data_IF_204742857678
#
_entry.id   IF_204742857678
#
_cell.length_a   1.000
_cell.length_b   1.000
_cell.length_c   1.000
_cell.angle_alpha   90.00
_cell.angle_beta   90.00
_cell.angle_gamma   90.00
#
_symmetry.space_group_name_H-M   'P 1'
#
loop_
_entity.id
_entity.type
_entity.pdbx_description
1 polymer ?
#
# COMPACT_ATOMS: atom_id res chain seq x y z
N UNK A 1 22.41 -2.59 -14.94
CA UNK A 1 21.29 -2.38 -14.51
C UNK A 1 20.05 -3.40 -14.02
N UNK A 2 19.35 -3.55 -12.57
CA UNK A 2 18.81 -4.36 -11.79
C UNK A 2 17.80 -5.35 -12.68
N UNK A 3 18.06 -6.51 -12.93
CA UNK A 3 17.52 -7.12 -13.70
C UNK A 3 16.31 -7.36 -13.33
N UNK A 4 15.20 -6.79 -14.21
CA UNK A 4 13.84 -6.98 -13.98
C UNK A 4 12.98 -7.99 -14.36
N UNK A 5 12.31 -8.21 -13.90
CA UNK A 5 10.90 -9.46 -13.49
C UNK A 5 9.88 -9.32 -13.99
N UNK A 6 8.85 -9.99 -15.04
CA UNK A 6 7.93 -9.63 -15.03
C UNK A 6 6.62 -10.42 -14.59
N UNK A 7 5.87 -10.20 -14.01
CA UNK A 7 4.34 -10.57 -12.89
C UNK A 7 3.09 -10.35 -13.45
N UNK A 8 2.33 -11.54 -13.86
CA UNK A 8 1.03 -11.10 -14.20
C UNK A 8 0.11 -11.49 -13.36
N UNK A 9 -0.78 -10.75 -12.80
CA UNK A 9 -2.02 -10.49 -11.49
C UNK A 9 -2.80 -10.86 -11.98
N UNK A 10 -4.08 -11.84 -11.46
CA UNK A 10 -5.18 -12.36 -12.12
C UNK A 10 -5.81 -11.30 -11.04
N UNK A 11 -7.06 -10.37 -11.28
CA UNK A 11 -7.63 -9.50 -10.37
C UNK A 11 -9.48 -9.70 -10.32
N UNK A 12 -10.02 -10.06 -9.05
CA UNK A 12 -11.37 -9.89 -9.49
C UNK A 12 -11.68 -8.46 -10.07
N UNK A 13 -12.99 -8.29 -10.54
CA UNK A 13 -13.73 -7.08 -11.24
C UNK A 13 -13.43 -6.21 -9.65
N UNK A 14 -14.14 -6.48 -8.59
CA UNK A 14 -14.04 -5.27 -7.41
C UNK A 14 -12.52 -5.02 -7.11
N UNK A 15 -11.39 -6.01 -7.08
CA UNK A 15 -10.09 -5.80 -7.01
C UNK A 15 -9.54 -4.54 -7.65
N UNK A 16 -9.93 -4.41 -9.42
CA UNK A 16 -9.38 -4.04 -10.49
C UNK A 16 -10.16 -2.74 -10.63
N UNK A 17 -11.46 -2.45 -10.08
CA UNK A 17 -12.03 -1.26 -9.81
C UNK A 17 -11.86 -0.54 -8.74
N UNK A 18 -10.91 -0.82 -7.26
CA UNK A 18 -10.06 -0.37 -6.42
C UNK A 18 -8.82 0.46 -7.08
N UNK A 19 -8.37 -0.41 -7.99
CA UNK A 19 -6.76 -0.42 -8.47
C UNK A 19 -7.18 0.96 -9.16
N UNK A 20 -8.60 0.49 -10.06
CA UNK A 20 -8.23 2.06 -11.11
C UNK A 20 -8.89 3.62 -10.72
N UNK A 21 -9.59 3.45 -9.58
CA UNK A 21 -10.19 4.23 -8.68
C UNK A 21 -8.74 5.12 -7.77
N UNK A 22 -8.11 4.70 -7.43
CA UNK A 22 -7.12 4.93 -7.06
C UNK A 22 -5.92 5.30 -7.88
N UNK A 23 -5.92 4.80 -9.41
CA UNK A 23 -5.16 5.32 -10.52
C UNK A 23 -5.33 7.02 -10.97
N UNK A 24 -7.02 7.04 -10.72
CA UNK A 24 -7.40 8.27 -11.49
C UNK A 24 -7.44 9.20 -9.99
N UNK A 25 -7.72 8.76 -8.79
CA UNK A 25 -7.69 9.86 -7.74
C UNK A 25 -6.12 10.45 -7.49
N UNK A 26 -5.13 9.70 -7.70
CA UNK A 26 -4.00 10.48 -7.68
C UNK A 26 -3.09 10.34 -8.81
N UNK A 27 -3.91 10.07 -9.83
CA UNK A 27 -2.94 10.63 -11.44
C UNK A 27 -1.44 9.28 -11.39
N UNK A 28 -1.68 8.17 -11.21
CA UNK A 28 -0.73 7.47 -11.34
C UNK A 28 -1.22 6.40 -12.30
N UNK A 29 -0.02 5.63 -12.78
CA UNK A 29 -0.59 4.20 -13.63
C UNK A 29 -0.42 3.32 -13.11
N UNK A 30 -1.59 2.18 -13.21
CA UNK A 30 -1.41 0.78 -12.88
C UNK A 30 0.21 0.14 -12.00
N UNK A 31 0.89 0.33 -13.09
CA UNK A 31 2.56 -0.27 -12.74
C UNK A 31 3.02 0.67 -11.49
N UNK A 32 2.82 2.32 -11.51
CA UNK A 32 3.33 3.24 -10.63
C UNK A 32 2.55 2.99 -9.38
N UNK A 33 1.34 2.62 -9.19
CA UNK A 33 1.05 2.49 -7.99
C UNK A 33 1.19 1.18 -7.35
N UNK A 34 1.44 0.17 -8.00
CA UNK A 34 1.71 -1.07 -7.68
C UNK A 34 3.26 -0.90 -7.29
N UNK A 35 4.01 -0.72 -7.90
CA UNK A 35 5.10 -0.44 -7.25
C UNK A 35 5.32 1.00 -5.84
N UNK A 36 4.61 1.32 -6.06
CA UNK A 36 4.43 2.25 -4.36
C UNK A 36 3.84 1.75 -3.59
N UNK A 37 3.10 0.47 -3.85
CA UNK A 37 2.44 -0.33 -2.57
C UNK A 37 3.55 -1.29 -2.30
N UNK A 38 3.95 -1.41 -3.02
CA UNK A 38 5.13 -2.58 -2.73
C UNK A 38 6.19 -1.89 -1.59
N UNK A 39 6.75 -0.93 -1.91
CA UNK A 39 7.36 -0.03 -1.22
C UNK A 39 7.26 0.35 0.34
N UNK A 40 5.71 0.72 0.10
CA UNK A 40 4.91 1.39 1.89
C UNK A 40 5.07 -0.73 2.37
N UNK A 41 4.99 -1.12 1.74
CA UNK A 41 4.16 -2.36 2.25
C UNK A 41 6.03 -2.94 3.06
N UNK A 42 6.92 -3.03 2.34
CA UNK A 42 7.69 -3.44 2.83
C UNK A 42 8.50 -2.17 3.97
N UNK A 43 8.44 -0.93 3.81
CA UNK A 43 8.78 -0.44 4.76
C UNK A 43 7.78 -0.27 6.38
N UNK A 44 6.73 -0.59 6.35
CA UNK A 44 5.84 -0.71 7.36
C UNK A 44 6.40 -2.37 7.75
N UNK A 45 6.65 -3.45 7.10
CA UNK A 45 7.23 -4.37 7.32
C UNK A 45 8.34 -4.35 8.24
N UNK A 46 9.20 -3.57 7.42
CA UNK A 46 10.94 -3.56 8.29
C UNK A 46 11.10 -2.83 9.75
N UNK A 47 9.88 -2.15 9.77
CA UNK A 47 9.44 -1.08 11.19
C UNK A 47 9.15 -2.46 11.83
N UNK A 48 7.62 -2.76 11.80
CA UNK A 48 7.26 -4.12 12.44
C UNK A 48 8.05 -5.03 12.98
N UNK A 49 9.13 -5.42 12.12
CA UNK A 49 10.17 -6.37 12.43
C UNK A 49 11.09 -5.95 13.56
N UNK A 50 11.50 -4.78 13.78
CA UNK A 50 12.23 -4.22 14.79
C UNK A 50 10.75 -3.59 16.19
N UNK A 51 10.08 -4.15 16.24
CA UNK A 51 8.64 -4.26 17.38
C UNK A 51 8.36 -2.72 17.33
N UNK A 52 8.38 -1.97 16.50
CA UNK A 52 7.80 -0.59 16.16
C UNK A 52 6.32 -0.50 15.73
N UNK A 53 5.48 0.37 16.10
CA UNK A 53 3.85 0.52 16.30
C UNK A 53 3.40 1.29 15.59
N UNK A 54 2.26 0.80 14.48
CA UNK A 54 1.75 1.63 13.44
C UNK A 54 0.52 2.15 14.12
N UNK A 55 0.26 3.17 13.89
CA UNK A 55 -0.74 4.05 14.10
C UNK A 55 -1.42 4.89 13.06
N UNK A 56 -2.92 5.07 13.14
CA UNK A 56 -3.49 5.96 12.48
C UNK A 56 -3.87 6.73 13.24
N UNK A 57 -3.81 7.84 13.00
CA UNK A 57 -4.42 8.96 13.27
C UNK A 57 -5.70 10.13 12.54
N UNK A 58 -6.52 9.93 13.17
CA UNK A 58 -7.73 10.67 12.81
C UNK A 58 -7.54 11.84 12.85
N UNK A 59 -7.48 13.39 12.10
CA UNK A 59 -7.42 14.91 12.60
C UNK A 59 -8.55 15.36 13.00
N UNK A 60 -9.28 14.66 13.35
CA UNK A 60 -10.42 15.33 14.00
C UNK A 60 -10.42 14.72 15.49
N UNK A 61 -10.08 13.51 15.81
CA UNK A 61 -10.03 13.06 17.09
C UNK A 61 -8.82 12.53 17.63
N UNK A 62 -8.27 13.46 18.43
CA UNK A 62 -7.16 13.18 19.05
C UNK A 62 -6.40 11.72 19.86
N UNK A 63 -7.71 10.84 19.10
CA UNK A 63 -7.18 9.48 19.80
C UNK A 63 -6.53 8.70 18.81
N UNK A 64 -5.33 8.38 19.30
CA UNK A 64 -4.50 7.30 18.37
C UNK A 64 -4.90 5.68 18.31
N UNK A 65 -5.55 5.04 17.32
CA UNK A 65 -6.48 3.71 16.99
C UNK A 65 -4.77 3.07 16.93
N UNK A 66 -4.06 1.93 17.63
CA UNK A 66 -3.72 1.08 16.87
C UNK A 66 -4.24 0.16 15.53
N UNK A 67 -3.30 0.20 14.75
CA UNK A 67 -3.82 -0.46 13.64
C UNK A 67 -2.88 -2.03 13.98
N UNK A 68 -3.83 -2.45 14.15
CA UNK A 68 -2.93 -4.02 13.91
C UNK A 68 -2.76 -4.34 12.34
N UNK A 69 -1.63 -4.44 11.91
CA UNK A 69 -1.32 -5.15 10.30
C UNK A 69 -1.21 -6.68 10.78
N UNK A 70 -2.46 -7.27 10.26
CA UNK A 70 -2.27 -9.11 10.06
C UNK A 70 -1.10 -9.44 9.24
#
# INVERSE_FOLDING_TARGET
>A
MATKRTMTLNLSEAEMNVVEALCKKKGLSKTALLRQALRLYQSIDERLERGEKLYLEEPSKKEKSELLVL
#
